data_IF_849141704564
#
_entry.id   IF_849141704564
#
_cell.length_a   1.000
_cell.length_b   1.000
_cell.length_c   1.000
_cell.angle_alpha   90.00
_cell.angle_beta   90.00
_cell.angle_gamma   90.00
#
_symmetry.space_group_name_H-M   'P 1'
#
loop_
_entity.id
_entity.type
_entity.pdbx_description
1 polymer ?
#
# COMPACT_ATOMS: atom_id res chain seq x y z
N UNK A 1 55.42 22.78 -1.02
CA UNK A 1 54.40 21.56 -1.60
C UNK A 1 53.85 20.99 -0.93
N UNK A 2 52.83 21.30 0.04
CA UNK A 2 52.07 20.23 1.14
C UNK A 2 50.93 20.37 0.56
N UNK A 3 50.39 18.71 0.72
CA UNK A 3 49.26 18.29 -0.13
C UNK A 3 48.15 18.05 0.86
N UNK A 4 47.66 18.98 1.46
CA UNK A 4 46.26 18.28 2.26
C UNK A 4 45.26 18.46 1.55
N UNK A 5 44.96 17.26 1.48
CA UNK A 5 43.81 16.39 1.42
C UNK A 5 42.61 16.68 2.00
N UNK A 6 41.81 17.94 1.66
CA UNK A 6 40.15 17.74 2.56
C UNK A 6 39.56 16.87 2.31
N UNK A 7 39.20 15.74 2.69
CA UNK A 7 38.37 14.66 3.25
C UNK A 7 36.81 15.58 2.70
N UNK A 8 35.98 15.21 1.69
CA UNK A 8 35.15 15.74 1.78
C UNK A 8 33.87 15.35 2.43
N UNK A 9 33.25 15.91 2.87
CA UNK A 9 31.57 15.84 3.44
C UNK A 9 30.67 15.42 2.88
N UNK A 10 30.85 14.19 2.89
CA UNK A 10 29.43 13.32 1.97
C UNK A 10 28.30 13.70 3.03
N UNK A 11 27.49 14.44 3.12
CA UNK A 11 26.06 14.59 3.61
C UNK A 11 25.68 15.11 2.67
N UNK A 12 24.75 14.21 2.68
CA UNK A 12 23.67 13.39 1.46
C UNK A 12 22.72 12.40 1.53
N UNK A 13 22.33 11.50 2.15
CA UNK A 13 21.70 10.40 1.75
C UNK A 13 20.78 10.39 2.41
N UNK A 14 19.24 11.11 2.37
CA UNK A 14 18.70 10.45 3.00
C UNK A 14 18.15 8.76 3.20
N UNK A 15 18.84 8.24 3.80
CA UNK A 15 18.25 7.12 4.11
C UNK A 15 17.65 6.19 4.82
N UNK A 16 16.32 5.44 3.66
CA UNK A 16 15.09 4.86 4.01
C UNK A 16 15.64 4.03 5.64
N UNK A 17 15.19 4.12 6.52
CA UNK A 17 14.94 3.38 7.38
C UNK A 17 14.16 2.49 7.83
N UNK A 18 14.18 1.11 6.68
CA UNK A 18 13.24 0.31 6.70
C UNK A 18 13.74 -0.87 8.14
N UNK A 19 12.09 -1.19 8.43
CA UNK A 19 12.27 -2.10 9.52
C UNK A 19 12.80 -3.55 9.22
N UNK A 20 13.30 -3.99 10.50
CA UNK A 20 14.23 -5.27 10.81
C UNK A 20 13.74 -6.31 9.49
N UNK A 21 12.63 -6.59 9.52
CA UNK A 21 11.84 -7.33 8.95
C UNK A 21 10.34 -6.89 8.61
N UNK A 22 9.34 -7.48 7.59
CA UNK A 22 8.23 -7.15 7.44
C UNK A 22 7.08 -7.26 8.75
N UNK A 23 7.53 -8.38 9.56
CA UNK A 23 7.12 -8.70 10.86
C UNK A 23 6.94 -7.56 11.43
N UNK A 24 8.56 -6.51 11.70
CA UNK A 24 7.73 -5.41 12.19
C UNK A 24 6.90 -3.91 11.65
N UNK A 25 6.32 -4.46 10.12
CA UNK A 25 5.73 -3.51 9.91
C UNK A 25 4.31 -4.17 9.70
N UNK A 26 4.17 -4.99 10.98
CA UNK A 26 2.93 -6.18 10.86
C UNK A 26 1.62 -4.76 10.88
N UNK A 27 0.45 -4.81 10.33
CA UNK A 27 -0.88 -3.68 10.44
C UNK A 27 -1.69 -5.03 11.61
N UNK A 28 -1.07 -4.37 13.24
CA UNK A 28 -1.50 -5.44 14.92
C UNK A 28 -2.91 -5.71 14.66
N UNK A 29 -3.89 -4.46 13.78
CA UNK A 29 -5.50 -5.10 14.27
C UNK A 29 -6.03 -5.77 12.81
N UNK A 30 -5.23 -6.02 12.01
CA UNK A 30 -5.66 -6.63 10.68
C UNK A 30 -4.97 -8.16 10.97
N UNK A 31 -5.18 -9.16 9.95
CA UNK A 31 -4.87 -10.29 9.81
C UNK A 31 -2.72 -9.90 9.53
N UNK A 32 -2.75 -11.86 9.89
CA UNK A 32 -1.42 -11.49 9.53
C UNK A 32 -0.84 -11.72 8.16
N UNK A 33 -1.66 -10.93 7.40
CA UNK A 33 -1.56 -10.78 6.03
C UNK A 33 -1.61 -9.52 5.50
N UNK A 34 -1.33 -8.15 6.39
CA UNK A 34 -1.15 -7.07 6.02
C UNK A 34 0.38 -6.58 6.84
N UNK A 35 1.15 -5.53 5.96
CA UNK A 35 2.06 -4.79 6.43
C UNK A 35 2.25 -3.82 5.96
N UNK A 36 2.27 -2.43 6.51
CA UNK A 36 2.81 -0.96 6.65
C UNK A 36 4.04 -0.66 7.09
N UNK A 37 5.14 0.25 5.56
CA UNK A 37 6.29 0.50 5.81
C UNK A 37 5.91 1.93 5.12
N UNK A 38 5.84 2.97 6.12
CA UNK A 38 5.76 4.56 6.13
C UNK A 38 7.24 4.72 5.76
N UNK A 39 7.63 5.50 4.66
CA UNK A 39 9.08 6.20 3.95
C UNK A 39 9.68 5.27 3.09
N UNK A 40 8.81 4.00 2.92
CA UNK A 40 9.90 2.78 2.03
C UNK A 40 10.20 3.38 0.75
N UNK A 41 9.87 4.80 0.50
CA UNK A 41 11.00 5.15 -0.70
C UNK A 41 11.54 6.79 -0.76
N UNK A 42 12.24 7.65 -1.08
CA UNK A 42 13.03 8.79 -0.74
C UNK A 42 12.03 9.74 -1.24
N UNK A 43 11.88 11.17 -1.55
CA UNK A 43 11.44 11.96 -2.29
C UNK A 43 12.01 11.75 -3.51
N UNK A 44 13.19 11.46 -3.47
CA UNK A 44 14.11 11.33 -4.93
C UNK A 44 13.83 10.69 -5.66
N UNK A 45 13.53 9.56 -5.10
CA UNK A 45 12.81 8.08 -5.71
C UNK A 45 11.78 7.70 -6.27
N UNK A 46 10.79 8.94 -5.38
CA UNK A 46 9.59 9.08 -5.96
C UNK A 46 9.31 9.87 -7.06
N UNK A 47 9.95 10.76 -7.29
CA UNK A 47 10.18 11.99 -8.58
C UNK A 47 10.55 11.29 -9.82
N UNK A 48 11.86 10.39 -9.56
CA UNK A 48 12.30 9.37 -10.59
C UNK A 48 11.44 8.18 -11.12
N UNK A 49 10.00 7.55 -10.38
CA UNK A 49 9.31 6.73 -10.72
C UNK A 49 8.17 7.20 -11.19
N UNK A 50 7.79 8.49 -10.77
CA UNK A 50 6.44 9.45 -12.05
C UNK A 50 7.33 9.53 -12.71
N UNK A 51 8.31 9.66 -13.00
CA UNK A 51 9.24 10.01 -14.34
C UNK A 51 9.11 8.78 -14.96
N UNK A 52 9.45 7.89 -14.63
CA UNK A 52 9.83 6.38 -15.42
C UNK A 52 8.64 4.97 -14.75
N UNK A 53 7.63 4.37 -15.81
CA UNK A 53 7.54 2.94 -15.91
C UNK A 53 8.46 1.96 -14.85
N UNK A 54 8.46 1.43 -13.76
CA UNK A 54 8.95 0.38 -12.85
C UNK A 54 8.08 -0.78 -12.81
N UNK A 55 8.94 -2.03 -12.46
CA UNK A 55 8.55 -3.56 -12.88
C UNK A 55 9.17 -4.23 -11.33
N UNK A 56 7.94 -5.05 -10.91
CA UNK A 56 7.94 -6.68 -11.08
C UNK A 56 7.08 -7.04 -9.25
N UNK A 57 7.57 -8.66 -9.30
CA UNK A 57 7.14 -9.28 -8.01
C UNK A 57 5.14 -10.72 -7.56
N UNK A 58 5.90 -11.11 -7.16
CA UNK A 58 5.00 -12.19 -6.86
C UNK A 58 4.66 -13.09 -5.83
N UNK A 59 3.05 -13.56 -4.85
CA UNK A 59 2.19 -13.32 -5.62
C UNK A 59 1.55 -12.65 -4.06
N UNK A 60 2.12 -11.16 -3.92
CA UNK A 60 1.44 -10.41 -3.08
C UNK A 60 0.91 -9.12 -3.73
N UNK A 61 0.09 -8.69 -2.99
CA UNK A 61 -0.23 -7.13 -3.53
C UNK A 61 0.47 -6.76 -2.87
N UNK A 62 1.07 -5.61 -4.05
CA UNK A 62 2.54 -4.35 -3.19
C UNK A 62 2.11 -3.23 -3.83
N UNK A 63 1.79 -2.06 -2.99
CA UNK A 63 0.83 -0.89 -3.43
C UNK A 63 2.19 0.40 -2.98
N UNK A 64 2.74 0.92 -3.62
CA UNK A 64 3.90 2.19 -3.58
C UNK A 64 3.05 3.46 -3.83
N UNK A 65 2.63 4.26 -3.15
CA UNK A 65 1.71 5.54 -3.04
C UNK A 65 2.25 7.03 -3.15
N UNK A 66 2.41 7.52 -3.95
CA UNK A 66 2.95 8.67 -4.65
C UNK A 66 2.21 10.24 -4.47
N UNK A 67 3.14 11.08 -4.19
CA UNK A 67 1.57 12.29 -4.28
C UNK A 67 1.66 12.50 -2.97
N UNK A 68 0.11 12.36 -2.84
CA UNK A 68 -0.92 12.72 -2.24
C UNK A 68 -1.55 11.47 -0.83
N UNK A 69 -1.72 11.54 -0.20
CA UNK A 69 -2.09 10.84 0.99
C UNK A 69 -3.88 9.92 0.41
N UNK A 70 -4.21 8.54 0.86
CA UNK A 70 -5.88 7.96 0.45
C UNK A 70 -5.82 7.33 2.10
N UNK A 71 -7.09 7.53 2.66
CA UNK A 71 -7.65 6.72 3.22
C UNK A 71 -8.44 5.30 2.56
N UNK A 72 -7.92 4.21 2.44
CA UNK A 72 -8.48 3.00 1.51
C UNK A 72 -9.35 2.21 2.86
N UNK A 73 -10.72 1.84 2.54
CA UNK A 73 -11.60 0.89 2.78
C UNK A 73 -11.46 -0.24 2.35
N UNK A 74 -11.71 -0.92 3.49
CA UNK A 74 -11.35 -2.83 3.42
C UNK A 74 -12.86 -3.21 3.74
N UNK A 75 -13.60 -3.95 2.71
CA UNK A 75 -14.72 -4.37 2.57
C UNK A 75 -15.16 -5.82 3.09
N UNK A 76 -15.88 -6.25 4.11
CA UNK A 76 -15.85 -8.12 3.54
C UNK A 76 -16.71 -8.29 3.04
N UNK A 77 -16.59 -9.26 1.73
CA UNK A 77 -17.93 -9.83 0.97
C UNK A 77 -18.21 -10.21 2.21
N UNK A 78 -19.82 -10.27 1.51
CA UNK A 78 -21.02 -11.69 2.02
C UNK A 78 -21.06 -12.50 1.37
N UNK A 79 -21.48 -13.77 2.28
CA UNK A 79 -21.89 -15.28 1.14
C UNK A 79 -22.50 -14.76 0.11
N UNK A 80 -23.28 -13.73 0.02
CA UNK A 80 -24.67 -13.37 -1.42
C UNK A 80 -23.85 -12.48 -2.00
N UNK A 81 -22.30 -12.00 -2.20
CA UNK A 81 -21.50 -11.34 -3.22
C UNK A 81 -21.70 -9.97 -3.22
N UNK A 82 -22.46 -9.80 -2.10
CA UNK A 82 -22.61 -7.65 -1.33
C UNK A 82 -21.98 -7.81 -0.81
N UNK A 83 -21.69 -6.15 -0.59
CA UNK A 83 -20.21 -5.57 0.04
C UNK A 83 -20.87 -5.81 1.69
N UNK A 84 -20.35 -5.19 2.63
CA UNK A 84 -20.81 -4.74 3.82
C UNK A 84 -20.51 -3.49 3.56
N UNK A 85 -21.96 -2.21 3.92
CA UNK A 85 -21.34 -1.04 3.44
C UNK A 85 -20.47 -0.63 4.46
N UNK A 86 -20.49 -0.95 5.56
CA UNK A 86 -19.43 -0.62 6.18
C UNK A 86 -18.29 -1.38 6.38
N UNK A 87 -17.00 -0.08 6.37
CA UNK A 87 -15.86 -0.84 5.80
C UNK A 87 -15.21 -1.90 7.44
N UNK A 88 -14.71 -2.73 7.26
CA UNK A 88 -14.47 -3.50 8.22
C UNK A 88 -12.94 -3.15 8.88
N UNK A 89 -12.17 -2.40 8.24
CA UNK A 89 -10.91 -1.57 8.37
C UNK A 89 -10.66 -0.76 7.55
N UNK A 90 -9.63 0.33 7.67
CA UNK A 90 -9.40 1.44 7.02
C UNK A 90 -8.17 2.15 7.38
N UNK A 91 -7.02 1.69 6.15
CA UNK A 91 -5.91 1.88 6.23
C UNK A 91 -5.59 3.43 4.99
N UNK A 92 -4.38 3.99 5.99
CA UNK A 92 -4.29 4.86 5.95
C UNK A 92 -2.65 5.32 5.25
N UNK A 93 -2.52 5.55 3.52
CA UNK A 93 -1.54 5.45 3.16
C UNK A 93 -0.84 6.69 2.16
N UNK A 94 0.03 7.10 3.27
CA UNK A 94 1.06 8.31 2.64
C UNK A 94 1.84 8.47 1.83
N UNK A 95 2.31 9.42 1.38
CA UNK A 95 3.20 9.69 -0.09
C UNK A 95 4.39 8.68 0.80
N UNK A 96 5.23 8.44 -0.33
CA UNK A 96 6.20 7.09 -0.43
C UNK A 96 6.00 6.09 0.96
N UNK A 97 4.89 5.73 0.70
CA UNK A 97 4.76 4.62 1.66
C UNK A 97 4.23 3.21 1.06
N UNK A 98 4.58 2.31 1.25
CA UNK A 98 4.09 0.87 0.83
C UNK A 98 3.56 -0.06 1.52
N UNK A 99 2.24 -0.41 0.86
CA UNK A 99 1.22 -1.32 1.53
C UNK A 99 1.25 -2.54 0.82
N UNK A 100 1.83 -3.89 1.65
CA UNK A 100 1.54 -5.04 1.27
C UNK A 100 0.56 -6.12 1.34
N UNK A 101 -0.83 -6.17 1.02
CA UNK A 101 -1.56 -7.29 1.00
C UNK A 101 -1.09 -8.80 0.64
N UNK A 102 -1.58 -9.80 1.60
CA UNK A 102 -1.52 -11.09 1.04
C UNK A 102 -2.91 -12.20 1.24
N UNK A 103 -2.83 -13.41 1.19
CA UNK A 103 -3.55 -14.51 1.64
C UNK A 103 -5.28 -13.91 1.96
N UNK A 104 -5.84 -13.88 3.29
CA UNK A 104 -7.25 -13.60 3.37
C UNK A 104 -7.58 -12.25 2.90
N UNK A 105 -6.75 -11.15 2.85
CA UNK A 105 -6.99 -10.15 2.94
C UNK A 105 -6.81 -9.48 1.40
N UNK A 106 -6.16 -10.58 0.66
CA UNK A 106 -6.33 -10.52 -0.89
C UNK A 106 -7.67 -11.00 -1.37
N UNK A 107 -8.05 -12.44 -0.71
CA UNK A 107 -8.98 -13.16 -1.58
C UNK A 107 -10.09 -12.69 -0.49
N UNK A 108 -10.38 -12.44 0.40
CA UNK A 108 -11.65 -12.51 0.68
C UNK A 108 -12.15 -10.61 1.40
N UNK A 109 -11.36 -10.28 1.12
CA UNK A 109 -11.69 -8.70 1.03
C UNK A 109 -11.31 -7.44 -0.32
N UNK A 110 -12.41 -7.04 -0.38
CA UNK A 110 -12.77 -6.07 -1.27
C UNK A 110 -12.27 -4.69 -1.08
N UNK A 111 -11.53 -3.94 -2.12
CA UNK A 111 -11.44 -2.34 -1.71
C UNK A 111 -11.73 -1.29 -3.09
N UNK A 112 -11.78 -0.22 -3.06
CA UNK A 112 -11.97 0.37 -4.09
C UNK A 112 -11.87 2.30 -3.59
N UNK A 113 -11.53 2.63 -4.39
CA UNK A 113 -11.41 4.25 -3.78
C UNK A 113 -12.56 4.49 -4.09
N UNK A 114 -13.26 5.48 -3.15
CA UNK A 114 -14.03 5.73 -2.91
C UNK A 114 -14.32 6.92 -3.86
N UNK A 115 -15.37 7.62 -4.56
CA UNK A 115 -15.32 9.14 -4.93
C UNK A 115 -15.76 10.13 -4.33
N UNK A 116 -14.51 10.51 -3.42
CA UNK A 116 -15.28 11.92 -2.25
C UNK A 116 -13.73 12.62 -2.39
N UNK A 117 -13.57 13.98 -1.90
CA UNK A 117 -12.72 14.77 -2.11
C UNK A 117 -12.28 15.10 -0.58
N UNK A 118 -12.45 13.78 0.13
CA UNK A 118 -12.14 14.00 1.46
C UNK A 118 -12.27 12.64 2.33
N UNK A 119 -11.37 12.48 2.93
CA UNK A 119 -11.30 11.14 3.79
C UNK A 119 -11.55 11.78 5.67
N UNK A 120 -12.61 11.53 5.90
CA UNK A 120 -13.09 11.85 7.32
C UNK A 120 -12.81 11.13 8.16
N UNK A 121 -12.71 11.38 10.06
CA UNK A 121 -13.12 10.81 11.45
C UNK A 121 -11.81 9.68 11.04
N UNK A 122 -10.68 10.32 10.96
CA UNK A 122 -9.32 9.49 10.64
C UNK A 122 -8.32 9.76 12.49
N UNK A 123 -8.41 8.70 13.08
CA UNK A 123 -7.99 8.45 14.61
C UNK A 123 -7.28 7.15 14.51
N UNK A 124 -6.56 7.18 15.44
CA UNK A 124 -6.14 5.83 15.96
C UNK A 124 -6.80 4.88 16.31
N UNK A 125 -8.25 5.01 16.88
CA UNK A 125 -9.59 4.17 16.83
C UNK A 125 -9.57 3.36 15.83
N UNK A 126 -9.93 4.38 14.19
CA UNK A 126 -10.41 4.08 13.56
C UNK A 126 -9.84 3.90 12.00
N UNK A 127 -8.35 4.16 12.34
CA UNK A 127 -7.19 3.47 11.13
C UNK A 127 -6.47 2.87 11.68
N UNK A 128 -6.57 1.50 10.43
CA UNK A 128 -6.05 0.57 11.05
C UNK A 128 -4.23 0.46 11.76
N UNK A 129 -3.42 1.23 10.57
CA UNK A 129 -2.14 1.67 10.88
C UNK A 129 -1.62 2.88 11.41
N UNK A 130 -2.08 3.03 12.38
CA UNK A 130 -2.26 4.50 12.98
C UNK A 130 -0.72 4.92 13.01
N UNK A 131 -0.48 3.69 14.38
CA UNK A 131 0.55 3.83 15.04
C UNK A 131 2.20 3.55 14.06
N UNK A 132 1.90 3.30 12.87
CA UNK A 132 2.73 3.10 11.56
C UNK A 132 3.19 4.06 11.01
N UNK A 133 1.90 5.47 11.22
CA UNK A 133 2.30 6.57 10.14
C UNK A 133 3.84 7.54 10.60
N UNK A 134 3.91 7.96 9.62
CA UNK A 134 5.09 8.34 9.64
C UNK A 134 4.55 10.10 10.45
N UNK A 135 3.58 11.00 9.95
CA UNK A 135 3.57 12.08 10.47
C UNK A 135 1.82 11.73 11.11
N UNK A 136 1.18 11.27 11.51
CA UNK A 136 -0.39 11.33 11.99
C UNK A 136 -0.58 12.35 13.11
N UNK A 137 0.32 13.76 13.02
CA UNK A 137 -0.20 14.50 13.20
C UNK A 137 -0.95 15.25 11.98
N UNK A 138 -0.26 14.95 10.89
CA UNK A 138 -0.72 15.80 9.61
C UNK A 138 -2.54 15.70 9.97
N UNK A 139 -3.16 14.74 10.89
CA UNK A 139 -4.29 14.37 10.63
C UNK A 139 -5.23 14.69 11.38
N UNK A 140 -4.79 15.42 12.57
CA UNK A 140 -5.08 15.06 13.84
C UNK A 140 -6.43 16.18 14.01
N UNK A 141 -7.13 16.83 12.91
CA UNK A 141 -8.29 17.35 13.06
C UNK A 141 -9.24 16.15 12.45
N UNK A 142 -8.81 14.55 12.43
CA UNK A 142 -9.76 13.81 11.83
C UNK A 142 -9.87 13.95 10.03
N UNK A 143 -8.78 14.86 9.58
CA UNK A 143 -9.77 14.98 7.95
C UNK A 143 -8.22 14.70 7.37
N UNK A 144 -8.61 13.99 5.84
CA UNK A 144 -7.13 14.07 4.60
C UNK A 144 -8.28 14.91 3.16
N UNK A 145 -8.16 16.06 3.07
CA UNK A 145 -7.87 16.30 1.63
C UNK A 145 -7.51 16.05 1.04
N UNK A 146 -8.00 15.19 -0.35
CA UNK A 146 -7.58 14.55 -1.53
C UNK A 146 -7.08 15.12 -2.34
N UNK A 147 -5.61 15.10 -2.72
CA UNK A 147 -5.54 15.52 -3.94
C UNK A 147 -4.55 14.65 -4.67
N UNK A 148 -4.10 14.98 -6.06
CA UNK A 148 -3.76 14.22 -7.05
C UNK A 148 -2.39 12.81 -6.35
N UNK A 149 -3.16 11.63 -6.17
CA UNK A 149 -2.59 10.90 -6.06
C UNK A 149 -1.78 9.87 -7.15
N UNK A 150 -0.90 9.03 -6.94
CA UNK A 150 -0.54 8.08 -8.31
C UNK A 150 -0.47 7.07 -7.38
N UNK A 151 -0.63 5.46 -7.15
CA UNK A 151 -0.46 4.44 -6.74
C UNK A 151 0.07 3.48 -7.74
N UNK A 152 1.49 2.53 -7.80
CA UNK A 152 1.99 1.79 -8.71
C UNK A 152 1.44 0.60 -7.71
N UNK A 153 0.75 -0.29 -8.73
CA UNK A 153 0.24 -1.65 -7.63
C UNK A 153 0.94 -3.19 -8.31
N UNK A 154 1.51 -3.60 -7.80
CA UNK A 154 2.47 -4.89 -8.82
C UNK A 154 1.24 -5.94 -7.94
N UNK A 155 1.15 -6.59 -8.93
CA UNK A 155 0.63 -8.08 -8.68
C UNK A 155 0.98 -9.17 -9.36
N UNK A 156 1.19 -9.89 -9.08
CA UNK A 156 1.30 -11.50 -10.00
C UNK A 156 -0.34 -12.33 -9.85
N UNK A 157 -0.30 -12.43 -11.15
CA UNK A 157 -1.60 -13.20 -11.70
C UNK A 157 -0.72 -14.78 -11.90
N UNK A 158 -1.20 -15.56 -11.41
CA UNK A 158 -1.52 -17.36 -11.44
C UNK A 158 -1.68 -16.85 -13.03
N UNK A 159 -1.24 -17.87 -14.29
CA UNK A 159 -1.58 -18.20 -15.31
C UNK A 159 -2.60 -19.16 -14.85
N UNK A 160 -3.74 -18.72 -15.25
CA UNK A 160 -4.88 -19.73 -15.44
C UNK A 160 -5.30 -20.46 -16.81
N UNK A 161 -5.31 -21.26 -16.49
CA UNK A 161 -4.93 -22.93 -17.11
C UNK A 161 -6.11 -23.16 -17.99
N UNK A 162 -6.28 -22.54 -19.67
CA UNK A 162 -7.39 -22.45 -20.19
C UNK A 162 -8.21 -24.25 -20.20
N UNK A 163 -7.43 -25.58 -20.06
CA UNK A 163 -7.97 -26.62 -20.16
C UNK A 163 -8.98 -26.66 -19.19
N UNK A 164 -9.43 -26.04 -18.24
CA UNK A 164 -10.58 -25.99 -17.93
C UNK A 164 -12.13 -25.84 -18.73
N UNK A 165 -11.64 -24.67 -19.50
CA UNK A 165 -13.16 -24.86 -20.44
C UNK A 165 -13.30 -25.78 -21.90
N UNK A 166 -11.87 -26.18 -22.06
CA UNK A 166 -12.19 -27.60 -23.13
C UNK A 166 -12.67 -29.00 -22.62
N UNK A 167 -13.07 -29.42 -21.30
CA UNK A 167 -13.25 -31.19 -21.10
C UNK A 167 -15.25 -30.25 -20.88
N UNK A 168 -15.16 -29.50 -20.94
CA UNK A 168 -16.97 -29.04 -20.37
C UNK A 168 -17.47 -29.71 -21.74
N UNK A 169 -16.90 -28.96 -23.22
CA UNK A 169 -17.01 -29.30 -24.43
C UNK A 169 -17.10 -30.95 -24.98
N UNK A 170 -16.48 -31.61 -24.25
CA UNK A 170 -16.46 -32.87 -24.98
C UNK A 170 -17.27 -33.90 -24.06
N UNK A 171 -17.88 -33.61 -23.32
CA UNK A 171 -18.91 -34.22 -22.25
C UNK A 171 -20.34 -33.82 -22.53
N UNK A 172 -20.40 -33.19 -23.99
CA UNK A 172 -21.67 -32.74 -24.51
C UNK A 172 -21.70 -33.71 -26.35
N UNK A 173 -21.80 -35.19 -26.01
CA UNK A 173 -22.18 -35.22 -27.20
C UNK A 173 -22.27 -36.54 -27.11
#
# INVERSE_FOLDING_TARGET
>A
MDSSSSALSSTDKDDVLLPPSLEHARIKRLPHTAYYIPNFITEQEEQNILDKDGAAYWPVVATVSLGASLCLNLHRSKEDGALDPEPAWRILQEPCSLLVTTGELYTDYLHGIADIEEDVDLSAETVANWDLLRSPGAYANGRNIRQTRTSLTYRDVLQVSKAANKLGMFLKR
#
